data_IF_735455262723
#
_entry.id   IF_735455262723
#
_cell.length_a   1.000
_cell.length_b   1.000
_cell.length_c   1.000
_cell.angle_alpha   90.00
_cell.angle_beta   90.00
_cell.angle_gamma   90.00
#
_symmetry.space_group_name_H-M   'P 1'
#
loop_
_entity.id
_entity.type
_entity.pdbx_description
1 polymer ?
#
# COMPACT_ATOMS: atom_id res chain seq x y z
N UNK A 1 -16.61 16.83 -20.44
CA UNK A 1 -15.93 15.77 -19.67
C UNK A 1 -14.61 14.67 -19.70
N UNK A 2 -14.63 14.02 -20.88
CA UNK A 2 -14.21 13.33 -21.65
C UNK A 2 -12.25 13.84 -22.16
N UNK A 3 -12.64 15.08 -22.62
CA UNK A 3 -11.78 15.59 -23.09
C UNK A 3 -10.52 16.57 -22.33
N UNK A 4 -10.58 16.78 -21.14
CA UNK A 4 -9.92 17.27 -19.50
C UNK A 4 -9.08 15.89 -19.18
N UNK A 5 -9.47 15.02 -19.40
CA UNK A 5 -8.80 14.00 -19.05
C UNK A 5 -7.67 13.80 -20.15
N UNK A 6 -8.64 13.82 -21.52
CA UNK A 6 -7.21 13.42 -22.42
C UNK A 6 -5.94 14.46 -22.44
N UNK A 7 -6.38 15.51 -21.87
CA UNK A 7 -5.12 16.68 -21.97
C UNK A 7 -4.38 16.87 -20.66
N UNK A 8 -4.46 15.92 -19.59
CA UNK A 8 -3.88 15.30 -18.41
C UNK A 8 -3.10 14.06 -18.72
N UNK A 9 -3.72 13.33 -19.91
CA UNK A 9 -2.64 11.97 -20.09
C UNK A 9 -1.66 12.53 -21.05
N UNK A 10 -2.07 13.51 -21.72
CA UNK A 10 -0.59 14.22 -22.70
C UNK A 10 0.74 14.65 -21.82
N UNK A 11 0.38 15.42 -20.91
CA UNK A 11 1.38 15.73 -19.90
C UNK A 11 2.38 14.49 -18.91
N UNK A 12 1.40 13.32 -19.16
CA UNK A 12 1.89 12.07 -18.20
C UNK A 12 2.75 11.27 -19.32
N UNK A 13 2.35 11.00 -20.49
CA UNK A 13 2.83 10.44 -21.45
C UNK A 13 4.06 10.87 -22.25
N UNK A 14 3.90 12.22 -22.31
CA UNK A 14 5.43 12.89 -22.71
C UNK A 14 6.83 12.88 -21.86
N UNK A 15 7.80 12.43 -22.20
CA UNK A 15 8.72 12.60 -21.23
C UNK A 15 9.37 14.48 -21.31
N UNK A 16 10.25 14.67 -20.36
CA UNK A 16 10.75 13.67 -19.01
C UNK A 16 10.61 13.93 -17.57
N UNK A 17 10.89 13.03 -16.87
CA UNK A 17 11.36 13.44 -15.29
C UNK A 17 12.71 13.91 -15.19
N UNK A 18 13.34 14.26 -16.48
CA UNK A 18 14.50 15.13 -16.34
C UNK A 18 14.60 16.26 -15.43
N UNK A 19 13.40 17.08 -15.90
CA UNK A 19 12.98 18.06 -15.35
C UNK A 19 12.52 17.86 -13.66
N UNK A 20 12.32 16.89 -12.88
CA UNK A 20 11.96 16.43 -11.39
C UNK A 20 13.65 16.49 -11.00
N UNK A 21 14.38 15.69 -11.59
CA UNK A 21 15.70 15.56 -11.31
C UNK A 21 16.65 16.92 -10.66
N UNK A 22 16.03 17.53 -11.66
CA UNK A 22 16.61 19.13 -11.47
C UNK A 22 16.38 19.72 -10.21
N UNK A 23 14.72 19.46 -9.80
CA UNK A 23 14.18 20.13 -8.80
C UNK A 23 14.87 19.45 -6.83
N UNK A 24 15.50 18.29 -7.26
CA UNK A 24 16.37 17.86 -6.13
C UNK A 24 17.93 18.41 -6.27
N UNK A 25 17.87 19.04 -6.31
CA UNK A 25 19.57 20.25 -7.02
C UNK A 25 19.28 21.09 -6.62
N UNK A 26 18.25 21.49 -5.26
CA UNK A 26 18.23 22.48 -4.67
C UNK A 26 19.39 23.13 -3.28
N UNK A 27 20.11 23.70 -3.75
CA UNK A 27 20.74 23.62 -2.10
C UNK A 27 20.46 24.22 -0.71
N UNK A 28 19.42 23.23 -0.58
CA UNK A 28 19.78 23.42 0.81
C UNK A 28 20.80 23.59 1.84
N UNK A 29 21.59 24.66 1.92
CA UNK A 29 22.81 24.60 2.92
C UNK A 29 22.23 25.17 4.13
N UNK A 30 22.31 24.01 4.66
CA UNK A 30 22.60 24.28 6.29
C UNK A 30 23.93 23.26 6.72
N UNK A 31 24.88 24.08 7.42
CA UNK A 31 25.66 24.15 8.12
C UNK A 31 25.97 22.26 8.42
N UNK A 32 27.26 22.02 7.41
CA UNK A 32 28.31 20.98 7.46
C UNK A 32 28.92 21.28 9.21
N UNK A 33 28.52 20.52 10.40
CA UNK A 33 29.29 20.51 11.40
C UNK A 33 30.58 19.15 10.95
N UNK A 34 31.81 20.16 10.86
CA UNK A 34 32.94 19.48 10.42
C UNK A 34 33.18 17.75 11.11
N UNK A 35 32.98 17.10 9.58
CA UNK A 35 33.41 15.33 10.19
C UNK A 35 33.92 15.50 8.42
N UNK A 36 35.15 15.11 8.78
CA UNK A 36 36.09 14.48 7.85
C UNK A 36 36.17 13.30 6.89
N UNK A 37 36.13 13.04 5.49
CA UNK A 37 35.53 12.41 4.97
C UNK A 37 35.80 11.03 5.48
N UNK A 38 35.24 9.79 5.11
CA UNK A 38 36.09 8.42 6.02
C UNK A 38 36.88 8.01 4.96
N UNK A 39 37.44 7.60 4.94
CA UNK A 39 38.31 6.79 4.37
C UNK A 39 38.04 5.83 3.04
N UNK A 40 38.33 5.22 2.55
CA UNK A 40 38.08 4.05 1.63
C UNK A 40 38.45 3.03 1.66
N UNK A 41 38.06 1.85 3.04
CA UNK A 41 37.99 0.71 3.08
C UNK A 41 37.76 -0.38 1.77
N UNK A 42 38.85 -1.14 1.23
CA UNK A 42 38.57 -1.98 -0.13
C UNK A 42 38.54 -3.08 0.53
N UNK A 43 37.20 -3.02 0.84
CA UNK A 43 36.72 -4.56 1.38
C UNK A 43 36.95 -5.89 0.80
N UNK A 44 38.26 -6.36 0.67
CA UNK A 44 39.03 -7.39 0.31
C UNK A 44 37.57 -8.56 0.66
N UNK A 45 36.69 -8.98 0.73
CA UNK A 45 35.83 -9.76 0.73
C UNK A 45 36.28 -11.70 0.62
N UNK A 46 36.10 -12.43 1.46
CA UNK A 46 36.68 -13.85 0.65
C UNK A 46 36.31 -14.63 -0.40
N UNK A 47 37.38 -15.39 -1.25
CA UNK A 47 37.08 -16.01 -2.45
C UNK A 47 36.32 -17.12 -1.92
N UNK A 48 34.87 -17.08 -2.33
CA UNK A 48 34.26 -17.98 -2.03
C UNK A 48 34.50 -19.28 -3.47
N UNK A 49 35.08 -20.71 -3.05
CA UNK A 49 35.43 -21.58 -3.81
C UNK A 49 34.08 -21.93 -4.65
N UNK A 50 34.51 -21.96 -6.19
CA UNK A 50 33.09 -21.94 -7.29
C UNK A 50 32.95 -23.24 -7.22
N UNK A 51 31.37 -23.65 -6.69
CA UNK A 51 30.83 -24.85 -6.81
C UNK A 51 30.41 -25.26 -8.07
N UNK A 52 30.90 -25.95 -9.07
CA UNK A 52 30.15 -25.82 -10.20
C UNK A 52 28.99 -26.39 -10.66
N UNK A 53 28.48 -27.52 -9.49
CA UNK A 53 27.29 -28.25 -9.71
C UNK A 53 25.84 -27.26 -9.51
N UNK A 54 25.22 -26.23 -9.43
CA UNK A 54 24.07 -26.19 -9.32
C UNK A 54 24.11 -25.20 -10.84
N UNK A 55 23.36 -25.64 -11.66
CA UNK A 55 23.37 -25.02 -12.86
C UNK A 55 21.92 -24.22 -12.48
N UNK A 56 22.70 -22.62 -12.11
CA UNK A 56 21.91 -21.44 -12.05
C UNK A 56 21.12 -20.97 -13.02
N UNK A 57 20.08 -21.34 -13.44
CA UNK A 57 19.53 -20.94 -15.01
C UNK A 57 19.10 -19.12 -14.16
N UNK A 58 19.96 -18.34 -14.85
CA UNK A 58 18.90 -17.18 -14.30
C UNK A 58 17.50 -17.04 -14.66
N UNK A 59 17.05 -16.45 -13.82
CA UNK A 59 15.89 -15.96 -13.27
C UNK A 59 14.54 -15.55 -14.92
N UNK A 60 13.97 -16.03 -15.65
CA UNK A 60 13.51 -15.29 -16.52
C UNK A 60 12.88 -13.84 -16.48
N UNK A 61 13.52 -13.10 -17.46
CA UNK A 61 13.24 -11.30 -17.42
C UNK A 61 11.52 -11.13 -17.02
N UNK A 62 10.71 -12.18 -17.28
CA UNK A 62 8.96 -12.27 -16.71
C UNK A 62 9.10 -12.23 -15.25
N UNK A 63 10.14 -13.13 -14.27
CA UNK A 63 10.24 -13.20 -12.87
C UNK A 63 10.83 -12.34 -12.33
N UNK A 64 12.03 -11.87 -13.31
CA UNK A 64 12.00 -10.35 -12.35
C UNK A 64 11.62 -8.82 -13.05
N UNK A 65 10.39 -9.11 -13.56
CA UNK A 65 9.60 -8.19 -13.83
C UNK A 65 8.27 -8.11 -12.75
N UNK A 66 7.90 -9.56 -12.46
CA UNK A 66 7.03 -9.48 -11.10
C UNK A 66 7.29 -9.70 -9.83
N UNK A 67 8.85 -9.83 -9.59
CA UNK A 67 9.53 -8.94 -9.13
C UNK A 67 9.69 -7.97 -8.34
N UNK A 68 10.19 -7.17 -8.87
CA UNK A 68 9.94 -5.54 -9.70
C UNK A 68 8.64 -4.73 -9.27
N UNK A 69 7.57 -5.25 -10.23
CA UNK A 69 6.18 -4.86 -9.65
C UNK A 69 5.42 -5.08 -8.33
N UNK A 70 6.25 -6.42 -7.57
CA UNK A 70 5.77 -7.22 -6.11
C UNK A 70 4.27 -7.87 -6.65
N UNK A 71 4.05 -8.29 -7.54
CA UNK A 71 2.64 -8.52 -7.77
C UNK A 71 2.32 -9.64 -6.88
N UNK A 72 3.66 -10.55 -7.08
CA UNK A 72 3.58 -11.92 -6.14
C UNK A 72 3.16 -11.89 -4.16
N UNK A 73 3.33 -10.36 -4.59
CA UNK A 73 3.49 -10.45 -3.12
C UNK A 73 2.24 -9.71 -2.35
N UNK A 74 1.90 -8.45 -4.04
CA UNK A 74 0.75 -7.76 -2.73
C UNK A 74 -0.51 -8.01 -3.75
N UNK A 75 -0.27 -8.86 -4.59
CA UNK A 75 -1.84 -8.92 -5.73
C UNK A 75 -3.21 -9.82 -4.57
N UNK A 76 -2.57 -10.42 -3.59
CA UNK A 76 -3.64 -11.18 -3.32
C UNK A 76 -4.15 -10.05 -1.80
N UNK A 77 -3.77 -9.38 -0.90
CA UNK A 77 -3.75 -8.46 -0.29
C UNK A 77 -4.57 -7.48 -1.11
N UNK A 78 -4.56 -6.41 -2.19
CA UNK A 78 -4.78 -5.58 -2.85
C UNK A 78 -6.24 -6.38 -3.21
N UNK A 79 -6.37 -7.80 -3.96
CA UNK A 79 -7.51 -8.39 -4.69
C UNK A 79 -8.32 -8.16 -3.07
N UNK A 80 -8.06 -8.68 -2.33
CA UNK A 80 -9.29 -9.13 -0.76
C UNK A 80 -9.41 -7.72 -0.67
N UNK A 81 -9.03 -6.73 -0.54
CA UNK A 81 -9.42 -5.34 -0.11
C UNK A 81 -10.48 -4.38 -0.99
N UNK A 82 -9.89 -4.80 -2.98
CA UNK A 82 -10.97 -4.68 -3.41
C UNK A 82 -12.75 -5.32 -3.01
N UNK A 83 -12.40 -6.77 -2.94
CA UNK A 83 -13.43 -7.92 -2.62
C UNK A 83 -14.44 -7.00 -1.24
N UNK A 84 -13.23 -6.74 -0.18
CA UNK A 84 -13.81 -6.76 1.17
C UNK A 84 -14.74 -5.25 0.53
N UNK A 85 -14.34 -3.97 0.20
CA UNK A 85 -14.67 -2.92 -0.54
C UNK A 85 -15.91 -2.80 -1.00
N UNK A 86 -16.13 -3.74 -2.27
CA UNK A 86 -17.45 -4.41 -3.12
C UNK A 86 -18.41 -4.92 -1.87
N UNK A 87 -17.61 -6.23 -1.37
CA UNK A 87 -18.88 -6.68 -0.69
C UNK A 87 -19.68 -5.63 0.49
N UNK A 88 -18.92 -4.84 1.25
CA UNK A 88 -19.67 -4.03 2.17
C UNK A 88 -20.58 -2.90 1.90
N UNK A 89 -20.05 -2.87 0.64
CA UNK A 89 -20.65 -1.44 -0.17
C UNK A 89 -22.07 -2.03 -0.62
N UNK A 90 -22.30 -3.46 -0.73
CA UNK A 90 -23.26 -3.80 -1.78
C UNK A 90 -23.24 -5.06 -1.19
N UNK A 91 -23.48 -5.98 -0.36
CA UNK A 91 -23.44 -7.21 0.00
C UNK A 91 -24.67 -8.53 -0.44
N UNK A 92 -25.75 -7.62 -0.79
CA UNK A 92 -26.88 -8.53 -1.30
C UNK A 92 -26.92 -8.62 -2.83
N UNK A 93 -25.63 -8.21 -4.15
CA UNK A 93 -26.14 -8.18 -5.01
C UNK A 93 -24.56 -8.79 -5.81
N UNK A 94 -23.71 -9.04 -4.73
CA UNK A 94 -22.69 -9.78 -4.72
C UNK A 94 -22.17 -10.31 -6.47
N UNK A 95 -22.87 -11.76 -6.10
CA UNK A 95 -22.70 -12.46 -7.72
C UNK A 95 -22.81 -11.42 -8.97
N UNK A 96 -23.99 -10.31 -8.68
CA UNK A 96 -23.75 -9.33 -10.00
C UNK A 96 -22.49 -7.92 -10.05
N UNK A 97 -22.60 -7.41 -8.74
CA UNK A 97 -21.25 -6.63 -9.07
C UNK A 97 -19.70 -7.36 -9.34
N UNK A 98 -19.87 -8.77 -8.27
CA UNK A 98 -18.38 -9.23 -8.84
C UNK A 98 -17.76 -9.52 -10.42
N UNK A 99 -18.35 -10.09 -11.01
CA UNK A 99 -18.78 -10.09 -12.60
C UNK A 99 -18.81 -8.35 -13.46
N UNK A 100 -19.21 -7.22 -12.91
CA UNK A 100 -19.43 -6.09 -13.35
C UNK A 100 -18.00 -5.79 -14.09
N UNK A 101 -18.15 -4.86 -15.43
CA UNK A 101 -17.34 -4.76 -16.09
C UNK A 101 -16.44 -3.53 -14.87
N UNK A 102 -17.53 -2.58 -14.16
CA UNK A 102 -16.81 -1.48 -13.23
C UNK A 102 -15.94 -2.07 -12.13
N UNK A 103 -16.30 -3.43 -11.37
CA UNK A 103 -15.35 -3.78 -10.47
C UNK A 103 -14.33 -4.47 -10.66
N UNK A 104 -14.14 -5.40 -11.90
CA UNK A 104 -12.93 -5.89 -12.56
C UNK A 104 -12.07 -4.52 -12.93
N UNK A 105 -12.68 -3.83 -13.82
CA UNK A 105 -11.89 -2.29 -14.12
C UNK A 105 -11.48 -1.51 -12.93
N UNK A 106 -11.86 -2.00 -11.53
CA UNK A 106 -11.76 -1.15 -10.66
C UNK A 106 -10.47 -1.96 -10.03
N UNK A 107 -10.59 -3.42 -10.09
CA UNK A 107 -9.66 -4.14 -9.54
C UNK A 107 -8.10 -4.09 -10.36
N UNK A 108 -8.18 -3.62 -11.61
CA UNK A 108 -7.06 -4.25 -12.28
C UNK A 108 -6.73 -2.49 -12.36
N UNK A 109 -7.46 -1.39 -12.07
CA UNK A 109 -7.01 -0.47 -11.91
C UNK A 109 -5.77 -0.10 -10.62
N UNK A 110 -6.52 -0.54 -9.57
CA UNK A 110 -5.91 -0.44 -7.80
C UNK A 110 -4.31 -1.51 -8.43
N UNK A 111 -4.61 -2.58 -8.68
CA UNK A 111 -3.33 -3.60 -8.83
C UNK A 111 -2.38 -2.77 -9.94
N UNK A 112 -2.43 -2.04 -10.90
CA UNK A 112 -1.79 -1.55 -11.81
C UNK A 112 -1.34 -0.25 -11.29
N UNK A 113 -1.80 0.44 -10.19
CA UNK A 113 -1.34 1.79 -9.45
C UNK A 113 -0.55 1.29 -8.53
N UNK A 114 -0.83 0.15 -7.88
CA UNK A 114 -0.27 -0.32 -6.82
C UNK A 114 1.38 -0.92 -7.76
N UNK A 115 0.98 -1.58 -8.66
CA UNK A 115 2.39 -2.04 -9.18
C UNK A 115 3.40 -0.66 -9.69
N UNK A 116 2.45 -0.31 -10.41
CA UNK A 116 3.48 1.21 -10.68
C UNK A 116 4.13 2.10 -9.44
N UNK A 117 3.53 1.91 -8.25
CA UNK A 117 3.97 2.77 -7.14
C UNK A 117 5.56 1.74 -6.43
N UNK A 118 4.84 0.36 -6.83
CA UNK A 118 6.45 -0.42 -6.62
C UNK A 118 7.53 -0.08 -7.23
N UNK A 119 7.52 -0.20 -8.80
CA UNK A 119 8.30 0.45 -9.57
C UNK A 119 9.18 1.40 -9.21
N UNK A 120 8.25 2.44 -9.64
CA UNK A 120 8.62 3.94 -8.96
C UNK A 120 9.33 4.04 -8.03
N UNK A 121 9.12 3.57 -7.37
CA UNK A 121 9.86 3.80 -5.61
C UNK A 121 11.02 2.96 -6.04
N UNK A 122 10.88 1.78 -6.26
CA UNK A 122 12.67 1.37 -6.84
C UNK A 122 13.70 2.25 -7.65
N UNK A 123 12.68 2.98 -8.69
CA UNK A 123 13.50 3.67 -9.50
C UNK A 123 14.25 4.68 -9.07
N UNK A 124 13.65 5.56 -7.78
CA UNK A 124 13.99 6.18 -6.96
C UNK A 124 14.90 6.09 -5.86
N UNK A 125 14.43 5.08 -5.30
CA UNK A 125 15.46 4.13 -4.32
C UNK A 125 16.58 3.38 -4.35
N UNK A 126 17.19 3.65 -5.83
CA UNK A 126 18.65 2.46 -6.20
C UNK A 126 19.25 2.85 -5.54
N UNK A 127 19.48 3.68 -4.98
CA UNK A 127 20.69 4.26 -4.19
C UNK A 127 20.57 3.90 -2.52
N UNK A 128 19.65 3.97 -1.85
CA UNK A 128 19.08 3.46 -0.71
C UNK A 128 19.03 1.58 -0.94
N UNK A 129 18.36 1.15 -1.88
CA UNK A 129 18.09 -0.26 -1.82
C UNK A 129 19.90 -0.40 -1.93
N UNK A 130 20.97 -0.29 -2.76
CA UNK A 130 21.96 -0.83 -2.48
C UNK A 130 22.36 -0.94 -0.98
N UNK A 131 22.17 -0.30 -0.34
CA UNK A 131 22.52 -0.66 0.76
C UNK A 131 21.46 -1.74 1.68
N UNK A 132 19.99 -1.17 1.54
CA UNK A 132 18.82 -1.89 2.62
C UNK A 132 18.62 -3.25 1.65
N UNK A 133 18.54 -3.54 0.25
CA UNK A 133 17.91 -4.05 -0.40
C UNK A 133 19.26 -4.48 -1.85
N UNK A 134 19.97 -5.18 -1.69
CA UNK A 134 20.91 -5.36 -2.97
C UNK A 134 20.50 -6.08 -4.32
N UNK A 135 19.55 -6.81 -4.01
CA UNK A 135 19.11 -7.99 -4.10
C UNK A 135 18.27 -7.67 -5.54
N UNK A 136 17.17 -6.43 -5.38
CA UNK A 136 16.41 -5.57 -6.05
C UNK A 136 16.89 -5.80 -7.65
N UNK A 137 15.75 -5.82 -8.49
CA UNK A 137 16.49 -5.80 -10.11
C UNK A 137 16.82 -5.07 -10.63
N UNK A 138 16.23 -3.81 -10.33
CA UNK A 138 17.03 -2.38 -10.69
C UNK A 138 18.63 -2.26 -10.33
N UNK A 139 18.97 -2.79 -8.81
CA UNK A 139 19.99 -2.38 -8.15
C UNK A 139 21.06 -3.20 -9.11
N UNK A 140 20.65 -5.18 -8.85
CA UNK A 140 22.06 -6.00 -10.39
C UNK A 140 21.61 -5.96 -11.46
N UNK A 141 20.17 -5.03 -12.19
CA UNK A 141 20.35 -4.90 -13.19
C UNK A 141 20.12 -5.72 -14.38
N UNK A 142 19.28 -6.30 -13.80
CA UNK A 142 18.75 -7.45 -13.87
C UNK A 142 17.54 -7.12 -14.97
N UNK A 143 16.51 -6.00 -14.41
CA UNK A 143 15.71 -4.69 -15.34
C UNK A 143 16.86 -3.43 -15.46
N UNK A 144 16.71 -2.96 -16.79
CA UNK A 144 17.04 -1.33 -16.63
C UNK A 144 16.17 -0.68 -16.12
N UNK A 145 16.30 0.68 -16.06
CA UNK A 145 15.43 1.66 -15.63
C UNK A 145 14.74 2.06 -16.64
N UNK A 146 15.02 2.04 -17.95
CA UNK A 146 14.63 1.92 -19.26
C UNK A 146 12.92 1.21 -19.79
N UNK A 147 13.41 0.22 -19.17
CA UNK A 147 12.39 -0.96 -19.06
C UNK A 147 11.39 -0.55 -17.98
N UNK A 148 11.62 -0.46 -16.56
CA UNK A 148 11.18 0.08 -15.54
C UNK A 148 10.02 1.14 -15.96
N UNK A 149 10.46 2.14 -16.74
CA UNK A 149 9.59 3.16 -16.39
C UNK A 149 8.53 2.67 -18.22
N UNK A 150 8.79 2.35 -19.00
CA UNK A 150 8.16 1.64 -19.75
C UNK A 150 6.86 0.63 -19.35
N UNK A 151 7.50 -0.33 -18.48
CA UNK A 151 6.37 -0.76 -17.79
C UNK A 151 5.56 0.34 -16.96
N UNK A 152 5.75 1.21 -16.19
CA UNK A 152 5.44 2.48 -15.55
C UNK A 152 4.14 2.78 -16.37
N UNK A 153 4.73 3.33 -17.10
CA UNK A 153 3.83 3.94 -18.98
C UNK A 153 2.89 2.93 -19.32
N UNK A 154 3.32 1.94 -19.27
CA UNK A 154 1.96 0.86 -19.63
C UNK A 154 1.22 0.48 -18.80
N UNK A 155 1.62 0.29 -17.73
CA UNK A 155 0.67 0.32 -16.22
C UNK A 155 -0.52 1.44 -16.22
N UNK A 156 0.05 2.67 -16.09
CA UNK A 156 -0.88 3.50 -16.48
C UNK A 156 -1.96 3.59 -17.90
N UNK A 157 -1.28 3.35 -18.70
CA UNK A 157 -2.10 3.51 -20.31
C UNK A 157 -3.14 2.68 -19.97
N UNK A 158 -3.05 1.50 -19.30
CA UNK A 158 -3.86 0.56 -18.72
C UNK A 158 -5.02 1.18 -17.77
N UNK A 159 -4.32 1.73 -16.79
CA UNK A 159 -5.35 2.59 -16.02
C UNK A 159 -6.03 3.75 -16.48
N UNK A 160 -5.86 4.48 -17.31
CA UNK A 160 -6.35 5.40 -17.95
C UNK A 160 -7.12 4.72 -19.10
N UNK A 161 -7.06 4.12 -19.43
CA UNK A 161 -8.31 3.12 -20.70
C UNK A 161 -9.01 2.38 -20.06
N UNK A 162 -9.05 1.81 -18.75
CA UNK A 162 -10.30 1.10 -17.97
C UNK A 162 -10.99 2.34 -17.36
N UNK A 163 -10.11 3.24 -16.85
CA UNK A 163 -10.94 4.44 -16.14
C UNK A 163 -12.01 4.60 -16.72
N UNK A 164 -11.60 5.56 -17.95
CA UNK A 164 -12.49 5.95 -19.12
C UNK A 164 -13.44 5.49 -19.76
N UNK A 165 -13.08 3.95 -19.49
CA UNK A 165 -14.29 3.30 -19.99
C UNK A 165 -15.12 2.62 -19.28
N UNK A 166 -14.73 2.08 -18.09
CA UNK A 166 -15.49 0.90 -17.09
C UNK A 166 -15.63 2.17 -16.01
N UNK A 167 -15.07 2.82 -15.30
CA UNK A 167 -15.51 3.99 -14.15
C UNK A 167 -16.66 5.15 -14.84
N UNK A 168 -17.03 4.92 -13.64
CA UNK A 168 -18.04 6.41 -13.84
C UNK A 168 -17.20 7.36 -13.66
N UNK A 169 -17.76 8.76 -14.07
CA UNK A 169 -16.91 9.94 -14.12
C UNK A 169 -16.86 10.51 -13.19
N UNK A 170 -17.91 9.97 -11.96
CA UNK A 170 -17.58 10.65 -10.49
C UNK A 170 -16.51 10.28 -9.50
N UNK A 171 -16.05 8.91 -10.33
CA UNK A 171 -15.09 8.33 -9.35
C UNK A 171 -13.15 8.94 -10.48
N UNK A 172 -13.55 9.29 -11.44
CA UNK A 172 -12.10 9.92 -12.00
C UNK A 172 -11.23 10.71 -11.37
N UNK A 173 -11.96 11.02 -9.78
CA UNK A 173 -10.80 12.10 -9.36
C UNK A 173 -10.03 10.62 -8.16
N UNK A 174 -10.64 9.85 -8.10
CA UNK A 174 -9.71 8.46 -7.23
C UNK A 174 -8.83 8.38 -7.90
N UNK A 175 -8.71 7.63 -9.50
CA UNK A 175 -7.62 6.73 -10.07
C UNK A 175 -6.50 7.76 -10.76
N UNK A 176 -7.20 8.89 -10.60
CA UNK A 176 -5.81 10.26 -11.17
C UNK A 176 -5.08 10.74 -9.96
N UNK A 177 -5.50 10.94 -9.10
CA UNK A 177 -5.35 11.90 -8.13
C UNK A 177 -4.19 10.62 -7.78
N UNK A 178 -4.92 9.63 -6.86
CA UNK A 178 -3.79 8.26 -6.94
C UNK A 178 -2.75 8.36 -7.26
N UNK A 179 -2.78 8.10 -9.00
CA UNK A 179 -1.36 8.18 -9.78
C UNK A 179 -0.78 9.86 -10.07
N UNK A 180 -1.69 10.38 -9.52
CA UNK A 180 -1.09 11.69 -9.52
C UNK A 180 0.26 11.80 -8.36
N UNK A 181 -0.73 11.63 -7.28
CA UNK A 181 0.07 11.16 -5.86
C UNK A 181 1.35 10.19 -5.49
N UNK A 182 1.25 9.19 -6.35
CA UNK A 182 2.32 8.39 -6.38
C UNK A 182 3.66 8.46 -7.07
N UNK A 183 3.60 9.58 -8.50
CA UNK A 183 4.56 9.85 -8.68
C UNK A 183 4.98 11.85 -8.17
N UNK A 184 4.69 12.07 -7.37
CA UNK A 184 5.19 13.52 -6.55
C UNK A 184 5.20 12.77 -5.03
N UNK A 185 4.78 11.96 -4.49
CA UNK A 185 5.54 11.54 -3.48
C UNK A 185 6.70 10.74 -3.10
N UNK A 186 6.80 10.02 -4.08
CA UNK A 186 8.26 9.59 -3.97
C UNK A 186 9.91 10.94 -3.98
N UNK A 187 9.74 11.44 -5.33
CA UNK A 187 10.53 12.51 -5.53
C UNK A 187 10.49 13.66 -4.01
N UNK A 188 9.30 13.94 -3.65
CA UNK A 188 9.31 15.06 -3.05
C UNK A 188 8.61 14.93 -1.25
N UNK A 189 7.97 13.89 -1.01
CA UNK A 189 7.57 13.85 0.27
C UNK A 189 8.15 12.79 0.72
N UNK A 190 8.92 12.07 0.67
CA UNK A 190 9.85 10.98 1.05
C UNK A 190 10.62 12.00 1.89
N UNK A 191 11.13 12.97 1.55
CA UNK A 191 12.38 13.91 2.28
C UNK A 191 11.41 14.61 3.68
N UNK A 192 10.04 14.19 3.77
CA UNK A 192 9.00 14.99 4.93
C UNK A 192 8.20 14.33 5.83
N UNK A 193 9.37 14.10 7.07
CA UNK A 193 8.51 13.19 8.01
C UNK A 193 7.39 13.14 8.30
N UNK A 194 6.85 11.92 8.84
CA UNK A 194 4.93 11.08 8.64
C UNK A 194 4.34 11.52 7.29
N UNK A 195 4.62 12.83 6.23
CA UNK A 195 3.60 13.12 5.56
C UNK A 195 3.96 11.55 4.32
N UNK A 196 4.78 11.61 3.89
CA UNK A 196 5.01 10.25 3.06
C UNK A 196 4.10 9.28 3.42
N UNK A 197 4.15 8.47 5.15
CA UNK A 197 3.24 7.30 5.40
C UNK A 197 1.73 8.14 5.21
N UNK A 198 1.77 9.19 5.66
CA UNK A 198 0.04 9.40 5.67
C UNK A 198 -0.31 9.58 4.30
N UNK A 199 0.31 10.03 2.87
CA UNK A 199 -0.30 10.39 1.91
C UNK A 199 -0.07 8.67 1.29
N UNK A 200 1.05 7.85 1.90
CA UNK A 200 0.61 6.42 1.13
C UNK A 200 -0.69 5.87 1.79
N UNK A 201 -1.05 5.74 3.20
CA UNK A 201 -1.81 5.55 3.54
C UNK A 201 -3.77 5.89 3.40
N UNK A 202 -3.30 7.56 2.95
CA UNK A 202 -4.98 7.71 2.30
C UNK A 202 -4.87 7.38 0.55
N UNK A 203 -3.83 7.19 -0.05
CA UNK A 203 -4.00 6.93 -1.10
C UNK A 203 -4.71 5.06 -1.14
N UNK A 204 -3.77 4.14 -0.13
CA UNK A 204 -4.36 2.82 0.35
C UNK A 204 -5.97 2.28 -0.06
N UNK A 205 -5.95 3.76 1.96
CA UNK A 205 -7.56 3.69 2.14
C UNK A 205 -8.37 3.99 1.12
N UNK A 206 -8.18 5.07 0.38
CA UNK A 206 -8.90 5.32 -0.95
C UNK A 206 -9.86 4.40 -1.77
N UNK A 207 -8.85 3.73 -1.76
CA UNK A 207 -9.41 2.25 -2.60
C UNK A 207 -10.59 1.84 -2.16
N UNK A 208 -10.92 1.55 -0.46
CA UNK A 208 -12.39 1.18 0.38
C UNK A 208 -13.64 1.62 -0.61
N UNK A 209 -13.68 3.65 -0.78
CA UNK A 209 -14.21 3.74 -1.21
C UNK A 209 -14.47 3.74 -2.67
N UNK A 210 -13.35 4.31 -3.13
CA UNK A 210 -13.25 3.79 -4.81
C UNK A 210 -13.92 2.34 -5.50
N UNK A 211 -13.62 1.42 -5.00
CA UNK A 211 -13.73 0.01 -5.42
C UNK A 211 -15.46 -0.08 -5.04
N UNK A 212 -15.89 0.45 -3.70
CA UNK A 212 -17.12 0.01 -3.01
C UNK A 212 -17.89 0.66 -4.02
N UNK A 213 -18.13 2.31 -4.21
CA UNK A 213 -19.25 2.93 -5.10
C UNK A 213 -18.80 2.34 -6.58
N UNK A 214 -17.89 1.95 -6.66
CA UNK A 214 -17.99 1.30 -8.45
C UNK A 214 -18.80 -0.17 -8.64
N UNK A 215 -19.13 -0.57 -7.49
CA UNK A 215 -19.90 -1.59 -7.42
C UNK A 215 -21.52 -0.95 -7.58
N UNK A 216 -21.82 0.26 -7.23
CA UNK A 216 -23.19 0.68 -6.55
C UNK A 216 -23.90 1.20 -8.47
N UNK A 217 -22.91 1.51 -9.60
CA UNK A 217 -23.46 1.65 -10.96
C UNK A 217 -24.15 0.93 -11.51
N UNK A 218 -24.58 -0.45 -11.20
CA UNK A 218 -25.92 -1.36 -11.59
C UNK A 218 -27.19 -0.46 -11.15
N UNK A 219 -27.86 -0.01 -12.29
CA UNK A 219 -29.03 0.20 -12.44
C UNK A 219 -30.74 0.35 -11.83
N UNK A 220 -30.19 -0.57 -10.35
CA UNK A 220 -31.24 -0.82 -9.78
C UNK A 220 -31.91 0.63 -8.40
N UNK A 221 -32.96 1.15 -8.17
CA UNK A 221 -33.48 1.88 -7.21
C UNK A 221 -33.00 1.30 -6.02
N UNK A 222 -31.58 1.11 -5.40
CA UNK A 222 -31.30 0.61 -4.47
C UNK A 222 -30.28 1.29 -3.68
N UNK A 223 -30.36 2.96 -3.74
CA UNK A 223 -29.68 4.17 -3.16
C UNK A 223 -30.27 3.98 -1.74
N UNK A 224 -31.16 3.57 -1.40
CA UNK A 224 -31.35 3.67 0.14
C UNK A 224 -30.51 2.49 0.86
N UNK A 225 -30.50 1.55 0.62
CA UNK A 225 -29.35 0.26 1.16
C UNK A 225 -28.43 0.32 1.00
N UNK A 226 -28.12 1.30 -0.21
CA UNK A 226 -26.62 1.10 -0.08
C UNK A 226 -26.13 2.41 0.63
N UNK A 227 -26.49 3.80 0.80
CA UNK A 227 -26.50 4.66 1.82
C UNK A 227 -26.69 4.27 3.41
N UNK A 228 -27.23 2.81 3.91
CA UNK A 228 -27.30 2.20 4.89
C UNK A 228 -25.65 1.61 5.34
N UNK A 229 -24.99 1.21 4.57
CA UNK A 229 -23.65 0.68 4.73
C UNK A 229 -22.92 1.80 4.43
N UNK A 230 -22.79 3.27 4.73
CA UNK A 230 -22.22 4.38 4.42
C UNK A 230 -21.07 4.29 5.99
N UNK A 231 -21.41 3.92 6.92
CA UNK A 231 -20.79 4.06 8.24
C UNK A 231 -19.86 2.60 7.90
N UNK A 232 -19.60 1.70 7.75
CA UNK A 232 -18.89 0.50 7.90
C UNK A 232 -17.84 0.69 6.70
N UNK A 233 -18.06 1.28 5.23
CA UNK A 233 -16.99 1.32 4.45
C UNK A 233 -16.56 2.76 5.22
N UNK A 234 -16.68 3.53 5.90
CA UNK A 234 -15.93 4.59 6.72
C UNK A 234 -14.97 3.66 7.81
N UNK A 235 -15.83 2.72 8.46
CA UNK A 235 -14.65 2.32 9.45
C UNK A 235 -13.76 1.45 9.22
N UNK A 236 -14.05 0.82 8.04
CA UNK A 236 -13.24 -0.14 6.83
C UNK A 236 -12.39 1.03 6.74
N UNK A 237 -12.79 1.97 5.99
CA UNK A 237 -11.41 2.80 5.27
C UNK A 237 -10.38 3.31 6.52
N UNK A 238 -11.09 3.56 7.83
CA UNK A 238 -10.70 3.95 8.72
C UNK A 238 -9.45 2.90 9.34
N UNK A 239 -9.87 1.72 9.42
CA UNK A 239 -8.96 0.68 9.35
C UNK A 239 -7.90 0.40 8.73
N UNK A 240 -8.07 0.98 7.26
CA UNK A 240 -7.35 0.32 6.47
C UNK A 240 -6.11 1.14 6.45
N UNK A 241 -6.85 2.76 6.54
CA UNK A 241 -5.71 3.61 6.96
C UNK A 241 -4.52 3.80 7.82
N UNK A 242 -5.68 3.49 9.16
CA UNK A 242 -4.50 3.03 10.34
C UNK A 242 -3.48 1.71 10.17
N UNK A 243 -4.15 0.57 9.82
CA UNK A 243 -3.21 -0.57 9.07
C UNK A 243 -2.17 -0.17 8.08
N UNK A 244 -2.08 1.16 7.58
CA UNK A 244 -1.15 0.90 6.34
C UNK A 244 -0.10 1.69 7.02
N UNK A 245 -0.39 2.86 7.67
CA UNK A 245 0.41 3.70 8.66
C UNK A 245 1.08 3.15 9.96
N UNK A 246 0.60 1.66 10.35
CA UNK A 246 1.38 1.05 11.11
C UNK A 246 2.28 0.02 9.86
N UNK A 247 1.84 -0.31 8.80
CA UNK A 247 3.27 -1.09 8.17
C UNK A 247 4.04 -0.51 7.97
N UNK A 248 3.94 1.06 7.05
CA UNK A 248 5.04 2.23 6.86
C UNK A 248 6.09 2.29 7.92
N UNK A 249 5.55 2.51 8.82
CA UNK A 249 6.42 2.37 10.11
C UNK A 249 7.44 1.74 10.45
N UNK A 250 6.75 0.30 10.08
CA UNK A 250 7.71 -0.52 10.63
C UNK A 250 8.33 -1.13 9.15
N UNK A 251 8.08 -0.78 7.77
CA UNK A 251 8.80 -0.61 6.40
C UNK A 251 10.17 0.55 6.99
N UNK A 252 9.68 1.44 7.20
CA UNK A 252 10.54 2.75 7.90
C UNK A 252 11.47 2.76 9.15
N UNK A 253 11.22 1.51 10.00
CA UNK A 253 11.86 0.79 11.10
C UNK A 253 13.32 -0.15 10.19
N UNK A 254 12.85 -0.98 9.33
CA UNK A 254 13.86 -1.60 8.77
C UNK A 254 14.30 -1.12 8.06
N UNK A 255 14.37 -0.23 7.35
CA UNK A 255 15.06 0.99 5.93
C UNK A 255 15.88 2.01 6.43
N UNK A 256 15.59 2.19 8.08
CA UNK A 256 16.10 2.64 9.38
C UNK A 256 18.04 3.23 8.44
N UNK A 257 19.09 2.34 8.27
CA UNK A 257 19.96 2.72 7.47
C UNK A 257 20.75 3.18 6.12
N UNK A 258 20.06 2.75 5.16
CA UNK A 258 19.40 3.01 4.25
C UNK A 258 19.31 4.65 3.86
N UNK A 259 18.00 4.71 4.87
CA UNK A 259 17.39 6.17 4.85
C UNK A 259 18.83 7.65 5.52
N UNK A 260 19.06 6.68 6.91
CA UNK A 260 20.07 7.62 7.51
C UNK A 260 21.08 7.93 6.14
N UNK A 261 21.91 7.25 5.70
CA UNK A 261 22.77 6.80 5.01
C UNK A 261 22.92 7.89 3.86
N UNK A 262 21.26 7.84 3.00
CA UNK A 262 20.80 9.01 2.20
C UNK A 262 20.48 10.59 2.93
N UNK A 263 20.35 10.81 4.33
CA UNK A 263 19.80 12.10 4.62
C UNK A 263 18.32 11.85 4.51
N UNK A 264 17.83 10.56 4.71
CA UNK A 264 16.24 10.30 4.70
C UNK A 264 15.94 10.82 6.30
N UNK A 265 15.34 11.75 6.60
CA UNK A 265 14.63 12.05 7.98
C UNK A 265 13.31 11.35 8.63
N UNK A 266 13.16 9.92 7.94
CA UNK A 266 12.02 9.17 8.75
C UNK A 266 11.87 9.16 10.09
N UNK A 267 10.77 9.11 11.01
CA UNK A 267 10.64 8.75 12.02
C UNK A 267 11.67 7.93 12.94
N UNK A 268 11.79 7.28 12.68
CA UNK A 268 12.39 6.09 13.26
C UNK A 268 14.29 6.30 12.95
N UNK A 269 14.66 6.90 12.32
CA UNK A 269 15.51 7.97 12.19
C UNK A 269 16.07 9.07 12.75
N UNK A 270 14.95 10.03 13.24
CA UNK A 270 14.82 11.11 14.26
C UNK A 270 14.95 10.85 14.98
N UNK A 271 13.76 9.63 15.67
CA UNK A 271 13.07 9.03 17.14
C UNK A 271 14.00 8.30 17.75
N UNK A 272 14.44 6.97 16.73
CA UNK A 272 14.75 5.89 16.93
C UNK A 272 13.23 4.84 16.73
N UNK A 273 13.76 3.85 17.14
CA UNK A 273 12.99 2.29 16.63
C UNK A 273 11.87 2.28 18.14
N UNK A 274 12.28 2.35 19.26
CA UNK A 274 11.42 2.51 20.45
C UNK A 274 10.28 3.54 20.42
N UNK A 275 10.84 5.02 20.04
CA UNK A 275 9.96 6.16 20.33
C UNK A 275 8.84 5.67 18.66
N UNK A 276 9.10 5.42 17.64
CA UNK A 276 8.09 4.91 16.34
C UNK A 276 7.16 3.61 16.73
N UNK A 277 7.53 2.48 17.80
CA UNK A 277 6.95 1.67 18.17
C UNK A 277 5.74 2.19 19.00
N UNK A 278 5.91 2.73 19.85
CA UNK A 278 5.05 3.88 21.48
C UNK A 278 4.43 4.65 19.97
N UNK A 279 4.63 5.54 19.31
CA UNK A 279 4.46 6.24 18.49
C UNK A 279 2.80 5.84 17.75
N UNK A 280 3.66 4.90 16.97
CA UNK A 280 2.33 3.84 16.25
C UNK A 280 1.23 3.39 17.17
N UNK A 281 1.38 2.90 18.06
CA UNK A 281 0.65 2.17 19.19
C UNK A 281 -0.17 3.30 19.58
N UNK A 282 -0.10 4.29 20.27
CA UNK A 282 -0.58 5.32 20.09
C UNK A 282 -1.85 5.73 18.98
N UNK A 283 -1.09 5.81 18.02
CA UNK A 283 -2.32 5.96 16.88
C UNK A 283 -3.54 4.96 16.58
N UNK A 284 -2.36 4.17 16.62
CA UNK A 284 -3.75 2.57 16.37
C UNK A 284 -4.43 2.81 18.14
N UNK A 285 -4.24 2.78 18.99
CA UNK A 285 -4.89 3.27 20.10
C UNK A 285 -6.30 4.16 19.86
N UNK A 286 -5.77 5.51 19.70
CA UNK A 286 -6.48 6.27 19.20
C UNK A 286 -7.62 5.89 18.33
N UNK A 287 -7.28 5.48 17.14
CA UNK A 287 -8.52 5.16 16.62
C UNK A 287 -9.59 3.64 16.56
N UNK A 288 -8.25 2.66 17.54
CA UNK A 288 -9.70 1.77 18.21
C UNK A 288 -10.54 2.29 19.31
N UNK A 289 -10.33 3.40 20.21
CA UNK A 289 -11.20 4.09 21.09
C UNK A 289 -11.87 4.97 20.28
N UNK A 290 -11.69 5.63 19.40
CA UNK A 290 -12.53 6.48 18.48
C UNK A 290 -13.87 5.08 17.86
N UNK A 291 -13.60 3.88 17.69
CA UNK A 291 -14.08 3.10 17.13
C UNK A 291 -15.42 2.19 18.11
N UNK A 292 -14.80 2.43 19.45
CA UNK A 292 -15.99 1.75 20.18
C UNK A 292 -16.66 2.58 20.72
N UNK A 293 -16.60 4.04 20.55
CA UNK A 293 -18.33 5.16 20.44
C UNK A 293 -19.01 4.88 19.00
N UNK A 294 -18.48 3.78 18.27
CA UNK A 294 -19.51 2.94 17.03
C UNK A 294 -20.42 2.47 17.35
N UNK A 295 -21.50 1.97 18.11
CA UNK A 295 -22.33 1.57 18.21
C UNK A 295 -22.50 0.25 17.06
N UNK A 296 -21.54 0.13 16.16
CA UNK A 296 -21.37 -1.03 15.33
C UNK A 296 -20.73 -2.01 15.24
N UNK A 297 -21.32 -2.94 15.38
CA UNK A 297 -20.73 -4.48 15.68
C UNK A 297 -19.47 -4.32 15.40
N UNK A 298 -19.38 -4.21 14.06
CA UNK A 298 -17.33 -4.19 13.37
C UNK A 298 -16.41 -3.57 13.90
N UNK A 299 -17.22 -2.83 14.60
CA UNK A 299 -16.13 -2.10 15.52
C UNK A 299 -15.05 -3.17 16.73
N UNK A 300 -15.66 -3.79 17.08
CA UNK A 300 -15.45 -5.02 18.13
C UNK A 300 -14.97 -6.19 17.22
N UNK A 301 -15.22 -6.35 16.10
CA UNK A 301 -14.35 -7.34 15.63
C UNK A 301 -13.34 -6.87 14.47
N UNK A 302 -12.87 -5.35 14.35
CA UNK A 302 -11.76 -5.08 14.12
C UNK A 302 -10.71 -5.43 15.37
N UNK A 303 -11.09 -5.06 16.43
CA UNK A 303 -10.57 -4.77 17.25
C UNK A 303 -9.40 -6.18 18.02
N UNK A 304 -10.78 -6.77 17.67
CA UNK A 304 -10.28 -8.58 17.85
C UNK A 304 -8.96 -8.90 16.76
N UNK A 305 -9.35 -8.65 15.33
CA UNK A 305 -8.76 -9.16 14.21
C UNK A 305 -7.70 -8.74 13.79
N UNK A 306 -7.83 -7.35 13.78
CA UNK A 306 -6.90 -6.29 13.57
C UNK A 306 -5.45 -5.87 15.09
N UNK A 307 -6.44 -4.71 15.47
CA UNK A 307 -5.62 -4.03 16.64
C UNK A 307 -4.50 -5.13 17.23
N UNK A 308 -5.76 -6.57 17.98
CA UNK A 308 -4.65 -6.80 19.17
C UNK A 308 -3.95 -7.51 18.23
N UNK A 309 -3.89 -8.47 16.98
CA UNK A 309 -2.49 -8.66 16.57
C UNK A 309 -1.35 -8.03 16.23
N UNK A 310 -1.77 -6.68 16.49
CA UNK A 310 -0.97 -4.94 15.47
C UNK A 310 -0.08 -5.12 17.12
N UNK A 311 -0.96 -5.10 18.05
CA UNK A 311 0.15 -4.82 20.06
C UNK A 311 0.81 -5.93 19.86
N UNK A 312 0.44 -7.35 19.81
CA UNK A 312 1.48 -8.16 19.99
C UNK A 312 2.57 -8.61 19.44
N UNK A 313 2.20 -7.67 17.93
CA UNK A 313 3.38 -7.47 17.03
C UNK A 313 4.39 -6.22 17.39
N UNK A 314 3.68 -4.88 17.92
CA UNK A 314 4.82 -4.38 18.54
C UNK A 314 5.54 -4.45 19.64
N UNK A 315 4.79 -5.14 20.70
CA UNK A 315 5.06 -5.78 22.04
C UNK A 315 6.08 -6.59 21.43
N UNK A 316 6.35 -7.91 20.65
CA UNK A 316 7.69 -8.56 20.62
C UNK A 316 8.94 -8.04 19.80
N UNK A 317 8.41 -6.95 18.63
CA UNK A 317 9.39 -6.02 17.93
C UNK A 317 10.19 -5.19 19.32
N UNK A 318 9.20 -4.52 20.65
CA UNK A 318 10.22 -3.65 21.00
C UNK A 318 10.80 -4.56 22.22
N UNK A 319 10.60 -5.71 22.50
CA UNK A 319 11.63 -6.85 22.89
C UNK A 319 12.76 -7.12 22.21
N UNK A 320 13.28 -6.87 20.87
CA UNK A 320 14.05 -7.46 20.38
C UNK A 320 15.40 -6.32 20.23
N UNK A 321 16.19 -7.02 20.44
CA UNK A 321 17.62 -5.88 20.87
C UNK A 321 18.45 -6.50 19.67
N UNK A 322 18.10 -7.74 19.02
CA UNK A 322 19.39 -8.02 17.60
C UNK A 322 18.86 -7.52 16.85
N UNK A 323 19.30 -6.98 15.41
CA UNK A 323 18.72 -6.33 14.60
C UNK A 323 18.11 -7.42 13.36
N UNK A 324 19.12 -8.21 13.05
CA UNK A 324 18.17 -9.08 12.39
C UNK A 324 17.20 -9.84 12.38
N UNK A 325 16.64 -9.86 13.93
CA UNK A 325 15.31 -10.64 14.27
C UNK A 325 14.44 -9.86 14.52
N UNK A 326 14.65 -8.20 14.56
CA UNK A 326 13.88 -7.19 14.54
C UNK A 326 13.60 -7.12 13.16
N UNK A 327 14.52 -7.19 11.89
CA UNK A 327 13.61 -7.37 10.36
C UNK A 327 12.93 -8.58 10.25
N UNK A 328 13.35 -9.96 10.46
CA UNK A 328 12.68 -10.74 10.83
C UNK A 328 10.92 -10.56 11.11
N UNK A 329 10.71 -10.42 12.66
CA UNK A 329 9.53 -10.13 12.95
C UNK A 329 8.55 -8.93 12.75
N UNK A 330 9.72 -8.22 12.16
CA UNK A 330 8.52 -7.01 10.72
C UNK A 330 8.33 -7.15 10.03
N UNK A 331 9.36 -8.18 9.33
CA UNK A 331 8.49 -9.07 7.71
C UNK A 331 7.14 -9.93 8.05
N UNK A 332 7.31 -10.90 9.35
CA UNK A 332 6.28 -11.64 9.71
C UNK A 332 5.38 -10.45 9.94
N UNK A 333 5.35 -9.43 10.91
CA UNK A 333 3.77 -8.65 11.53
C UNK A 333 3.58 -8.18 9.83
N UNK A 334 4.19 -7.56 8.86
CA UNK A 334 3.34 -6.81 7.74
C UNK A 334 2.72 -8.12 6.86
N UNK A 335 3.70 -9.97 7.04
CA UNK A 335 2.62 -10.79 6.57
C UNK A 335 1.45 -10.71 6.98
N UNK A 336 1.70 -10.74 8.50
CA UNK A 336 0.30 -11.56 9.23
C UNK A 336 -0.77 -9.94 9.43
N UNK A 337 -0.53 -9.12 9.35
CA UNK A 337 -1.37 -7.68 8.39
C UNK A 337 -2.00 -8.25 7.53
N UNK A 338 -2.12 -8.32 6.70
CA UNK A 338 -2.94 -9.33 5.31
C UNK A 338 -3.60 -10.45 6.17
N UNK A 339 -2.96 -11.24 6.73
CA UNK A 339 -4.01 -12.39 7.44
C UNK A 339 -5.17 -11.55 8.36
N UNK A 340 -5.21 -10.53 9.40
CA UNK A 340 -5.82 -10.32 10.40
C UNK A 340 -6.58 -9.29 9.17
N UNK A 341 -6.64 -8.76 7.98
CA UNK A 341 -7.07 -7.82 7.03
C UNK A 341 -8.37 -9.59 6.56
N UNK A 342 -7.71 -10.22 6.39
CA UNK A 342 -8.18 -11.33 5.51
C UNK A 342 -9.63 -12.13 6.73
N UNK A 343 -9.09 -12.37 8.02
CA UNK A 343 -9.78 -12.35 8.99
C UNK A 343 -11.38 -11.52 9.53
N UNK A 344 -10.82 -10.39 9.75
CA UNK A 344 -11.83 -9.32 9.41
C UNK A 344 -12.77 -9.43 8.51
N UNK A 345 -12.16 -9.20 7.13
CA UNK A 345 -13.55 -9.60 5.96
C UNK A 345 -13.94 -11.14 6.26
N UNK A 346 -13.78 -11.93 6.24
CA UNK A 346 -14.64 -13.26 6.65
C UNK A 346 -15.49 -13.41 7.24
N UNK A 347 -15.11 -12.57 8.90
CA UNK A 347 -15.84 -12.23 10.16
C UNK A 347 -17.25 -11.50 9.46
N UNK A 348 -16.50 -10.41 8.64
CA UNK A 348 -17.61 -9.39 8.58
C UNK A 348 -18.36 -9.43 7.11
N UNK A 349 -18.24 -10.80 6.74
CA UNK A 349 -19.31 -11.51 6.19
C UNK A 349 -20.28 -12.38 6.65
N UNK A 350 -19.33 -12.64 7.81
CA UNK A 350 -20.25 -14.37 8.24
C UNK A 350 -21.11 -13.98 9.67
N UNK A 351 -21.06 -12.48 10.02
CA UNK A 351 -21.39 -11.55 10.88
C UNK A 351 -22.60 -10.85 10.36
N UNK A 352 -22.71 -10.13 8.77
CA UNK A 352 -24.22 -9.73 7.90
C UNK A 352 -25.10 -11.34 8.25
N UNK A 353 -24.27 -11.95 7.62
CA UNK A 353 -25.19 -13.29 7.40
C UNK A 353 -26.26 -14.05 8.82
N UNK A 354 -25.65 -14.08 9.63
CA UNK A 354 -26.32 -13.82 11.23
C UNK A 354 -27.13 -13.13 11.33
N UNK A 355 -26.84 -11.83 11.46
CA UNK A 355 -27.72 -10.94 11.90
C UNK A 355 -29.21 -11.10 11.13
N UNK A 356 -28.78 -11.20 9.58
CA UNK A 356 -29.66 -11.05 9.00
C UNK A 356 -30.77 -12.06 9.72
N UNK A 357 -30.04 -13.53 9.36
CA UNK A 357 -30.57 -14.96 9.80
C UNK A 357 -31.59 -14.69 10.80
N UNK A 358 -31.10 -14.15 12.17
CA UNK A 358 -31.59 -14.04 13.38
C UNK A 358 -32.46 -12.82 13.30
N UNK A 359 -32.35 -11.40 12.54
CA UNK A 359 -33.65 -10.80 12.37
C UNK A 359 -34.62 -11.22 11.47
N UNK A 360 -34.48 -11.99 10.29
CA UNK A 360 -35.41 -12.77 9.60
C UNK A 360 -36.31 -13.45 10.94
N UNK A 361 -35.57 -14.31 11.48
CA UNK A 361 -36.56 -15.24 12.64
C UNK A 361 -36.95 -14.17 13.75
N UNK A 362 -36.92 -12.73 14.02
CA UNK A 362 -37.68 -12.13 15.07
C UNK A 362 -38.85 -11.29 14.10
N UNK A 363 -38.35 -11.16 12.96
CA UNK A 363 -39.55 -10.31 12.31
C UNK A 363 -40.63 -11.40 11.64
N UNK A 364 -40.43 -12.77 11.20
CA UNK A 364 -41.42 -13.85 11.06
C UNK A 364 -41.21 -14.87 11.94
N UNK A 365 -41.72 -15.23 13.45
CA UNK A 365 -41.68 -15.80 14.26
C UNK A 365 -42.45 -17.28 13.71
N UNK A 366 -42.76 -17.40 12.56
CA UNK A 366 -43.83 -18.70 12.09
C UNK A 366 -43.56 -18.96 10.51
N UNK A 367 -42.26 -18.53 9.88
CA UNK A 367 -41.65 -19.13 8.88
C UNK A 367 -40.47 -19.90 9.44
#
# INVERSE_FOLDING_TARGET
MKITHFFLCLLWILPPVRSFVKLGKMPFRMMALNQSPPEKHEVKGPITEYNENNINIPPSKLYEIVKLTRLHKNSIPVSMLCLLSGYITNPYSWEKWIVSPSFIASLIIVQSITAASMVINDIYDIEIDRINQPNRPLVTGTVSVKEARWLVRGLYGLTFYLGIQFIPNVLDPFWIVGMFLVNIYTPFLKKITLVKNVVCAMIISSTVPFVGIATLNLMEKTTASSLANLPLMLLTTQNIFFSSLYIENLLDIRDMKGDNAMGIHTIPVVFGKHFTLFFVACLLLGSNISMLFDPNPYAILSTITIYIPYYTHIYKISCTQNKDDSDLYIQQAIKNTTLSMGCYFLFSILFENILFSILARVTDPLA
#
